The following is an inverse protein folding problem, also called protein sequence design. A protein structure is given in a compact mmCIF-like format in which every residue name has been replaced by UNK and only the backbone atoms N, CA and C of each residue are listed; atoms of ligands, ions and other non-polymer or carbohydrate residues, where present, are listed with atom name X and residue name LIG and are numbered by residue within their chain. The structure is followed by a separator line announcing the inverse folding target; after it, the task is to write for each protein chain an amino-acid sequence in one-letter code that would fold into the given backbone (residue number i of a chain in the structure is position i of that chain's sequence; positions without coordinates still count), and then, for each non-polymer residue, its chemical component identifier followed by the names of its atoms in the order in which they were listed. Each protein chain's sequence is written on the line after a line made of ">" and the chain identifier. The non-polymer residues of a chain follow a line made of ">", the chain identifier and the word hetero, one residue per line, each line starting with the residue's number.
data_IF_753897784741
#
_entry.id   IF_753897784741
#
_cell.length_a   1.000
_cell.length_b   1.000
_cell.length_c   1.000
_cell.angle_alpha   90.00
_cell.angle_beta   90.00
_cell.angle_gamma   90.00
#
_symmetry.space_group_name_H-M   'P 1'
#
loop_
_entity.id
_entity.type
_entity.pdbx_description
1 polymer ?
#
# COMPACT_ATOMS: atom_id res chain seq x y z
N UNK A 1 -8.61 -33.12 10.35
CA UNK A 1 -10.37 -33.29 10.99
C UNK A 1 -10.97 -31.79 10.79
N UNK A 2 -11.96 -32.06 10.77
CA UNK A 2 -13.18 -31.54 10.21
C UNK A 2 -14.13 -31.43 11.77
N UNK A 3 -13.85 -30.42 12.34
CA UNK A 3 -14.47 -29.40 13.46
C UNK A 3 -15.77 -29.44 13.33
N UNK A 4 -16.90 -29.64 14.16
CA UNK A 4 -18.47 -29.93 13.95
C UNK A 4 -18.60 -28.84 13.95
N UNK A 5 -19.55 -27.91 13.43
CA UNK A 5 -20.25 -26.60 13.68
C UNK A 5 -21.17 -27.07 14.89
N UNK A 6 -20.86 -26.10 15.78
CA UNK A 6 -21.85 -25.69 16.93
C UNK A 6 -21.04 -26.22 18.45
N UNK A 7 -20.25 -26.82 18.72
CA UNK A 7 -19.50 -26.95 19.91
C UNK A 7 -18.86 -25.85 20.54
N UNK A 8 -20.14 -25.66 21.60
CA UNK A 8 -19.19 -24.17 22.13
C UNK A 8 -17.72 -25.08 23.32
N UNK A 9 -16.97 -23.51 22.90
CA UNK A 9 -15.92 -24.07 23.23
C UNK A 9 -15.54 -23.69 25.24
N UNK A 10 -14.35 -24.43 25.87
CA UNK A 10 -14.65 -23.60 27.27
C UNK A 10 -13.55 -22.38 27.16
N UNK A 11 -13.59 -22.09 25.85
CA UNK A 11 -11.89 -21.34 26.23
C UNK A 11 -11.91 -20.40 24.89
N UNK A 12 -11.84 -19.18 24.98
CA UNK A 12 -11.87 -18.17 24.08
C UNK A 12 -10.67 -18.16 23.47
N UNK A 13 -9.58 -18.98 24.11
CA UNK A 13 -7.92 -19.14 23.36
C UNK A 13 -8.14 -19.77 22.19
N UNK A 14 -7.45 -18.98 21.12
CA UNK A 14 -7.39 -19.75 19.64
C UNK A 14 -5.89 -19.73 18.93
N UNK A 15 -5.77 -20.30 18.08
CA UNK A 15 -3.87 -20.58 17.29
C UNK A 15 -3.97 -19.02 16.87
N UNK A 16 -4.52 -18.21 17.09
CA UNK A 16 -3.80 -16.84 16.35
C UNK A 16 -2.35 -16.13 17.09
N UNK A 17 -1.62 -15.85 16.09
CA UNK A 17 -0.67 -15.35 17.13
C UNK A 17 -0.75 -14.25 17.14
N UNK A 18 -1.48 -13.28 17.09
CA UNK A 18 -2.08 -11.93 17.23
C UNK A 18 -0.67 -10.53 16.61
N UNK A 19 -0.41 -11.02 15.69
CA UNK A 19 0.95 -10.39 15.22
C UNK A 19 0.62 -9.91 13.72
N UNK A 20 0.49 -8.42 13.45
CA UNK A 20 0.21 -8.24 12.39
C UNK A 20 0.95 -6.99 11.24
N UNK A 21 1.15 -7.30 10.55
CA UNK A 21 1.66 -6.23 9.43
C UNK A 21 0.83 -5.06 8.42
N UNK A 22 0.97 -3.84 8.54
CA UNK A 22 0.20 -3.30 6.93
C UNK A 22 1.37 -3.08 6.30
N UNK A 23 0.25 -3.46 4.78
CA UNK A 23 1.40 -3.54 3.49
C UNK A 23 0.51 -2.84 2.41
N UNK A 24 1.28 -1.88 1.71
CA UNK A 24 0.70 -1.04 0.66
C UNK A 24 0.12 -1.97 -0.35
N UNK A 25 -0.57 -2.05 -0.80
CA UNK A 25 -1.87 -2.68 -1.31
C UNK A 25 -1.03 -3.83 -2.89
N UNK A 26 -0.25 -3.17 -3.62
CA UNK A 26 0.62 -3.53 -4.69
C UNK A 26 1.54 -4.69 -4.01
N UNK A 27 1.94 -4.95 -2.79
CA UNK A 27 2.31 -5.84 -2.66
C UNK A 27 1.87 -7.28 -2.72
N UNK A 28 0.49 -7.36 -2.63
CA UNK A 28 -0.36 -8.51 -1.83
C UNK A 28 -1.28 -8.32 -3.48
N UNK A 29 -1.43 -7.59 -4.54
CA UNK A 29 -1.71 -7.52 -5.89
C UNK A 29 -1.14 -6.55 -6.97
N UNK A 30 -0.28 -7.32 -7.44
CA UNK A 30 0.51 -6.48 -8.26
C UNK A 30 -0.71 -6.01 -9.61
N UNK A 31 -1.67 -6.44 -9.71
CA UNK A 31 -2.25 -5.95 -11.09
C UNK A 31 -3.11 -5.13 -10.32
N UNK A 32 -2.51 -3.86 -9.64
CA UNK A 32 -3.21 -2.60 -8.87
C UNK A 32 -2.00 -1.69 -9.53
N UNK A 33 -0.58 -2.43 -9.79
CA UNK A 33 0.20 -1.43 -10.30
C UNK A 33 -0.10 -0.55 -11.50
N UNK A 34 0.43 0.08 -12.00
CA UNK A 34 0.50 0.83 -13.46
C UNK A 34 0.99 -0.32 -14.46
N UNK A 35 0.06 -0.82 -15.39
CA UNK A 35 0.66 -1.35 -16.70
C UNK A 35 2.26 -1.47 -17.15
N UNK A 36 3.12 -1.97 -17.13
CA UNK A 36 4.15 -2.58 -17.49
C UNK A 36 4.87 -2.59 -15.99
N UNK A 37 4.34 -1.94 -14.53
CA UNK A 37 5.84 -1.89 -14.19
C UNK A 37 5.26 -3.04 -13.08
N UNK A 38 4.67 -4.16 -13.32
CA UNK A 38 4.23 -5.20 -12.24
C UNK A 38 5.51 -6.22 -12.31
N UNK A 39 6.16 -6.34 -11.02
CA UNK A 39 7.47 -7.40 -11.24
C UNK A 39 6.98 -8.74 -10.82
N UNK A 40 6.33 -9.09 -10.50
CA UNK A 40 5.72 -10.56 -10.55
C UNK A 40 3.89 -10.59 -10.74
N UNK A 41 3.71 -11.85 -10.91
CA UNK A 41 2.28 -12.28 -11.17
C UNK A 41 1.58 -11.86 -10.69
N UNK A 42 1.30 -11.82 -9.27
CA UNK A 42 -0.01 -12.15 -8.15
C UNK A 42 0.54 -10.86 -6.93
N UNK A 43 1.49 -11.55 -6.53
CA UNK A 43 1.88 -10.73 -4.85
C UNK A 43 3.72 -10.68 -5.49
N UNK A 44 3.99 -9.97 -4.22
CA UNK A 44 5.69 -9.81 -3.86
C UNK A 44 6.12 -11.30 -2.94
N UNK A 45 6.15 -12.34 -3.93
CA UNK A 45 6.63 -13.37 -3.37
C UNK A 45 7.39 -13.53 -2.05
N UNK A 46 8.83 -13.53 -2.33
CA UNK A 46 10.06 -13.30 -1.22
C UNK A 46 9.17 -12.56 -0.11
N UNK A 47 8.43 -11.23 0.11
CA UNK A 47 7.85 -10.54 1.18
C UNK A 47 6.47 -11.43 2.06
N UNK A 48 5.56 -11.69 1.26
CA UNK A 48 4.44 -12.88 1.62
C UNK A 48 5.15 -13.98 2.13
N UNK A 49 6.09 -14.75 1.78
CA UNK A 49 6.77 -16.30 2.38
C UNK A 49 7.56 -15.91 3.66
N UNK A 50 8.22 -14.68 3.91
CA UNK A 50 8.99 -14.36 5.19
C UNK A 50 7.51 -14.32 5.81
N UNK A 51 6.52 -13.42 5.67
CA UNK A 51 5.90 -13.39 6.91
C UNK A 51 5.15 -14.37 7.19
N UNK A 52 4.90 -15.35 6.42
CA UNK A 52 4.19 -16.76 6.96
C UNK A 52 4.73 -17.83 7.16
N UNK A 53 6.28 -17.22 7.39
CA UNK A 53 7.13 -18.19 8.09
C UNK A 53 7.50 -17.98 9.39
N UNK A 54 7.42 -16.39 9.67
CA UNK A 54 7.06 -16.12 11.27
C UNK A 54 5.57 -15.71 11.69
N UNK A 55 4.95 -16.45 11.16
CA UNK A 55 3.19 -16.33 11.63
C UNK A 55 2.48 -14.79 11.42
N UNK A 56 2.94 -13.92 10.85
CA UNK A 56 2.48 -12.94 11.09
C UNK A 56 1.79 -12.58 9.72
N UNK A 57 0.33 -12.30 10.86
CA UNK A 57 -0.80 -11.75 9.40
C UNK A 57 -0.95 -10.47 9.14
N UNK A 58 -1.46 -10.68 7.61
CA UNK A 58 -1.35 -9.60 6.86
C UNK A 58 -2.52 -8.35 6.75
N UNK A 59 -2.26 -7.35 7.03
CA UNK A 59 -3.43 -6.40 6.55
C UNK A 59 -2.92 -5.21 4.89
N UNK A 60 -3.78 -6.06 3.93
CA UNK A 60 -3.96 -5.04 2.99
C UNK A 60 -4.36 -3.45 3.28
N UNK A 61 -3.59 -3.05 3.19
CA UNK A 61 -3.68 -1.02 3.32
C UNK A 61 -4.60 -0.52 1.83
N UNK A 62 -6.17 -0.07 1.50
CA UNK A 62 -6.43 0.63 0.46
C UNK A 62 -5.30 1.56 -0.52
N UNK A 63 -5.06 0.89 -1.79
CA UNK A 63 -4.65 1.80 -2.81
C UNK A 63 -4.74 3.23 -2.55
N UNK A 64 -4.10 4.25 -2.38
CA UNK A 64 -4.53 5.77 -2.73
C UNK A 64 -5.13 5.76 -4.30
N UNK A 65 -3.92 5.76 -5.16
CA UNK A 65 -3.57 5.53 -6.66
C UNK A 65 -5.36 4.95 -7.49
N UNK A 66 -5.42 3.78 -6.94
CA UNK A 66 -6.84 3.04 -7.24
C UNK A 66 -8.19 3.65 -6.56
N UNK A 67 -7.87 4.07 -5.42
CA UNK A 67 -9.29 3.84 -4.82
C UNK A 67 -9.80 5.49 -5.16
N UNK A 68 -8.48 6.41 -6.05
CA UNK A 68 -8.96 7.71 -6.32
C UNK A 68 -8.94 7.42 -7.95
N UNK A 69 -8.14 6.63 -8.86
CA UNK A 69 -8.39 6.73 -10.07
C UNK A 69 -8.84 5.53 -11.04
N UNK A 70 -8.88 4.85 -9.66
CA UNK A 70 -9.47 3.44 -10.63
C UNK A 70 -7.91 2.76 -11.24
N UNK A 71 -7.97 1.24 -11.57
CA UNK A 71 -6.81 0.52 -11.89
C UNK A 71 -6.26 0.80 -13.50
N UNK A 72 -7.28 1.39 -14.57
CA UNK A 72 -7.24 1.45 -15.81
C UNK A 72 -6.16 2.99 -15.92
N UNK A 73 -5.36 3.19 -15.26
CA UNK A 73 -4.80 4.79 -15.20
C UNK A 73 -3.10 4.79 -15.70
N UNK A 74 -2.62 5.57 -16.01
CA UNK A 74 -1.45 5.98 -16.72
C UNK A 74 -0.27 6.07 -15.32
N UNK A 75 0.92 5.96 -15.51
CA UNK A 75 1.96 6.54 -14.51
C UNK A 75 1.61 7.75 -14.46
N UNK A 76 2.20 8.26 -12.96
CA UNK A 76 1.91 9.41 -12.62
C UNK A 76 3.20 9.65 -11.69
N UNK A 77 3.45 11.37 -11.47
CA UNK A 77 4.68 11.55 -11.04
C UNK A 77 4.09 12.13 -9.67
N UNK A 78 4.74 12.64 -8.49
CA UNK A 78 4.75 13.17 -6.89
C UNK A 78 3.73 13.68 -7.61
N UNK A 79 4.14 15.42 -7.91
CA UNK A 79 3.84 16.98 -8.61
C UNK A 79 2.28 16.25 -9.04
N UNK A 80 2.11 15.44 -9.73
CA UNK A 80 0.56 15.32 -10.10
C UNK A 80 -0.72 15.21 -8.84
N UNK A 81 -0.08 14.05 -8.31
CA UNK A 81 -0.66 13.53 -6.73
C UNK A 81 -0.64 14.51 -5.90
N UNK A 82 0.24 15.13 -5.84
CA UNK A 82 0.25 16.55 -4.56
C UNK A 82 -0.85 17.60 -4.74
N UNK A 83 -1.88 17.39 -5.81
CA UNK A 83 -2.83 18.38 -5.59
C UNK A 83 -3.70 18.01 -3.57
N UNK A 84 -4.56 18.98 -3.69
CA UNK A 84 -5.93 19.37 -2.37
C UNK A 84 -6.69 17.98 -2.25
N UNK A 85 -7.04 17.75 -3.52
CA UNK A 85 -8.29 16.25 -3.60
C UNK A 85 -7.70 15.03 -3.14
N UNK A 86 -6.68 14.54 -3.91
CA UNK A 86 -5.99 13.66 -3.73
C UNK A 86 -5.12 13.21 -2.44
N UNK A 87 -4.47 14.24 -1.71
CA UNK A 87 -4.41 14.91 -0.48
C UNK A 87 -5.72 14.32 0.62
N UNK A 88 -6.86 15.11 0.70
CA UNK A 88 -7.79 14.82 1.41
C UNK A 88 -8.10 13.14 1.14
N UNK A 89 -7.83 12.92 0.41
CA UNK A 89 -8.61 11.37 0.14
C UNK A 89 -7.23 10.52 0.55
N UNK A 90 -5.93 10.86 0.66
CA UNK A 90 -4.53 10.50 1.53
C UNK A 90 -5.12 10.36 2.93
N UNK A 91 -4.97 11.16 3.40
CA UNK A 91 -5.46 11.31 4.62
C UNK A 91 -6.96 11.21 5.38
N UNK A 92 -8.04 10.34 4.49
CA UNK A 92 -8.71 9.71 4.74
C UNK A 92 -8.38 8.13 4.94
N UNK A 93 -7.66 7.82 4.05
CA UNK A 93 -7.10 6.50 4.11
C UNK A 93 -6.32 6.02 5.40
N UNK A 94 -5.68 7.30 5.87
CA UNK A 94 -4.65 7.30 7.06
C UNK A 94 -5.09 7.26 8.38
N UNK A 95 -6.15 8.45 8.20
CA UNK A 95 -7.25 8.61 9.32
C UNK A 95 -7.33 6.88 9.64
N UNK A 96 -8.45 5.91 8.44
CA UNK A 96 -8.86 4.87 8.70
C UNK A 96 -7.75 3.30 9.08
N UNK A 97 -6.57 4.26 8.57
CA UNK A 97 -5.34 3.04 8.76
C UNK A 97 -5.39 2.89 10.36
N UNK A 98 -4.90 4.29 10.83
CA UNK A 98 -4.77 4.37 12.48
C UNK A 98 -5.50 3.97 13.38
N UNK A 99 -7.32 4.08 13.05
CA UNK A 99 -8.45 3.42 13.43
C UNK A 99 -8.44 1.73 13.60
N UNK A 100 -7.61 1.31 12.43
CA UNK A 100 -7.82 -0.19 12.97
C UNK A 100 -6.58 -0.60 13.17
N UNK A 101 -5.07 -0.01 13.25
CA UNK A 101 -3.89 -0.29 14.23
C UNK A 101 -4.36 -0.10 15.59
N UNK A 102 -5.33 1.01 16.46
CA UNK A 102 -5.56 1.10 17.39
C UNK A 102 -6.72 0.10 17.70
N UNK A 103 -7.35 -0.31 16.65
CA UNK A 103 -7.96 -1.70 16.92
C UNK A 103 -7.45 -2.40 17.79
N UNK A 104 -6.60 -2.99 16.94
CA UNK A 104 -5.71 -4.31 16.93
C UNK A 104 -5.24 -4.53 18.03
N UNK A 105 -4.56 -3.06 18.40
CA UNK A 105 -3.49 -2.49 19.67
C UNK A 105 -4.51 -2.65 21.09
N UNK A 106 -5.85 -2.53 20.88
CA UNK A 106 -6.50 -2.30 22.33
C UNK A 106 -6.82 -4.06 22.32
N UNK A 107 -7.08 -4.56 21.26
CA UNK A 107 -6.96 -6.05 21.46
C UNK A 107 -6.32 -7.14 21.48
N UNK A 108 -5.01 -6.37 22.07
CA UNK A 108 -3.79 -7.44 22.94
C UNK A 108 -2.79 -7.91 21.89
N UNK A 109 -3.06 -7.37 20.13
CA UNK A 109 -2.54 -7.52 19.15
C UNK A 109 -1.33 -6.36 18.82
N UNK A 110 -0.55 -7.33 18.33
CA UNK A 110 1.33 -6.81 17.94
C UNK A 110 0.65 -6.39 16.48
N UNK A 111 1.23 -4.62 16.68
CA UNK A 111 1.02 -4.53 14.90
C UNK A 111 2.69 -4.16 14.99
N UNK A 112 3.52 -4.81 14.40
CA UNK A 112 4.76 -5.34 14.14
C UNK A 112 5.19 -3.74 12.95
N UNK A 113 4.59 -3.26 12.19
CA UNK A 113 5.19 -2.17 11.24
C UNK A 113 4.29 -1.90 9.76
N UNK A 114 4.74 -1.17 9.29
CA UNK A 114 3.83 -0.64 8.02
C UNK A 114 5.13 -1.23 6.53
N UNK A 115 4.64 -2.01 5.81
CA UNK A 115 5.45 -1.69 4.53
C UNK A 115 4.81 -1.06 3.27
N UNK A 116 5.88 0.08 3.34
CA UNK A 116 5.82 1.11 1.79
C UNK A 116 6.07 0.57 0.43
N UNK A 117 6.10 1.27 -0.42
CA UNK A 117 6.63 1.03 -2.03
C UNK A 117 7.50 2.06 -2.37
N UNK A 118 8.80 1.88 -2.42
CA UNK A 118 9.52 3.44 -2.90
C UNK A 118 9.65 3.45 -4.18
N UNK A 119 10.44 4.10 -4.84
CA UNK A 119 9.80 4.15 -6.05
C UNK A 119 8.00 4.91 -6.63
N UNK A 120 7.05 4.47 -5.62
CA UNK A 120 6.17 4.64 -5.57
C UNK A 120 5.88 6.58 -6.19
N UNK A 121 4.96 6.78 -6.58
CA UNK A 121 4.99 8.37 -6.48
C UNK A 121 4.37 9.04 -4.83
N UNK A 122 3.08 7.86 -4.88
CA UNK A 122 2.27 7.60 -3.82
C UNK A 122 2.65 7.09 -2.35
N UNK A 123 2.88 5.86 -2.30
CA UNK A 123 3.29 5.11 -1.45
C UNK A 123 4.90 4.84 -1.14
N UNK A 124 6.15 5.78 -1.43
CA UNK A 124 7.44 5.89 -1.65
C UNK A 124 7.57 6.15 0.04
N UNK A 125 8.46 5.69 0.66
CA UNK A 125 8.76 6.29 2.01
C UNK A 125 10.05 6.74 1.95
N UNK A 126 11.29 6.66 1.37
CA UNK A 126 12.17 7.17 0.98
C UNK A 126 12.57 7.88 -0.59
N UNK A 127 11.96 6.91 -1.24
CA UNK A 127 12.49 6.69 -2.66
C UNK A 127 10.74 7.60 -3.36
N UNK A 128 10.95 8.76 -3.92
CA UNK A 128 9.21 8.45 -5.09
C UNK A 128 9.77 9.11 -6.67
N UNK A 129 8.70 8.25 -7.78
CA UNK A 129 8.84 9.16 -8.74
C UNK A 129 8.89 10.34 -9.11
N UNK A 130 9.34 11.21 -8.91
CA UNK A 130 9.02 12.96 -9.48
C UNK A 130 9.37 13.42 -10.82
N UNK A 131 9.18 14.06 -11.26
CA UNK A 131 9.22 15.08 -12.72
C UNK A 131 10.84 14.75 -13.12
N UNK A 132 11.07 14.53 -14.34
CA UNK A 132 12.77 14.09 -14.72
C UNK A 132 13.79 15.72 -14.88
N UNK A 133 12.47 16.57 -15.04
CA UNK A 133 13.23 18.06 -14.94
C UNK A 133 12.14 19.25 -14.72
N UNK A 134 12.38 20.35 -14.42
CA UNK A 134 11.85 21.74 -14.39
C UNK A 134 10.98 21.82 -15.59
N UNK A 135 11.41 21.28 -16.41
CA UNK A 135 10.67 21.74 -18.27
C UNK A 135 9.30 20.72 -18.16
N UNK A 136 9.45 19.51 -17.80
CA UNK A 136 9.13 19.06 -17.88
C UNK A 136 8.09 18.10 -16.73
N UNK A 137 7.45 19.18 -16.01
CA UNK A 137 6.34 18.99 -15.01
C UNK A 137 5.13 18.20 -14.82
N UNK A 138 4.85 17.79 -16.30
CA UNK A 138 3.77 16.71 -16.59
C UNK A 138 3.85 15.62 -17.14
N UNK A 139 3.33 14.34 -16.50
CA UNK A 139 3.74 13.45 -16.53
C UNK A 139 2.73 12.90 -17.85
N UNK A 140 3.11 12.27 -19.35
CA UNK A 140 2.95 12.37 -19.83
C UNK A 140 1.99 13.26 -21.02
N UNK A 141 2.11 13.86 -22.22
CA UNK A 141 1.49 14.21 -23.00
C UNK A 141 0.24 13.29 -23.85
N UNK A 142 -1.08 13.79 -24.40
CA UNK A 142 -1.82 12.97 -24.88
C UNK A 142 -1.03 12.12 -26.18
N UNK A 143 -0.16 12.84 -26.71
CA UNK A 143 0.68 12.17 -27.54
C UNK A 143 1.82 11.53 -27.11
N UNK A 144 2.08 11.31 -25.82
CA UNK A 144 3.34 10.87 -25.38
C UNK A 144 2.55 10.32 -24.07
N UNK A 145 2.32 8.29 -23.85
CA UNK A 145 1.56 7.73 -23.24
C UNK A 145 2.68 7.67 -21.87
N UNK A 146 3.49 8.02 -21.88
CA UNK A 146 4.67 7.92 -20.90
C UNK A 146 5.71 8.97 -20.07
N UNK A 147 4.97 9.63 -18.64
CA UNK A 147 5.77 10.61 -17.92
C UNK A 147 7.22 10.37 -18.13
N UNK A 148 8.04 11.12 -18.56
CA UNK A 148 9.62 11.42 -18.06
C UNK A 148 9.61 11.56 -17.15
N UNK A 149 9.94 10.64 -15.90
CA UNK A 149 9.78 10.63 -14.39
C UNK A 149 11.63 10.02 -14.18
N UNK A 150 12.16 10.63 -12.79
CA UNK A 150 13.40 9.79 -11.70
C UNK A 150 13.34 9.83 -10.74
N UNK A 151 13.78 9.37 -10.05
CA UNK A 151 13.24 8.72 -8.67
C UNK A 151 13.96 9.95 -7.75
N UNK A 152 13.62 10.20 -6.94
CA UNK A 152 14.16 11.70 -5.71
C UNK A 152 13.58 11.20 -4.59
N UNK A 153 14.64 11.56 -3.59
CA UNK A 153 14.87 11.45 -2.09
C UNK A 153 14.05 12.44 -1.51
N UNK A 154 12.52 11.39 -1.39
CA UNK A 154 11.48 12.44 -0.62
C UNK A 154 10.46 11.21 -0.71
N UNK A 155 9.40 11.53 0.38
CA UNK A 155 8.36 10.22 0.54
C UNK A 155 7.12 10.48 -0.74
N UNK A 156 6.38 9.69 -0.77
CA UNK A 156 5.33 9.51 -1.78
C UNK A 156 4.25 10.48 -0.81
N UNK A 157 3.05 11.06 -1.90
CA UNK A 157 1.89 11.55 -1.39
C UNK A 157 1.56 11.06 -0.39
N UNK A 158 0.96 9.92 -0.39
CA UNK A 158 0.25 9.45 1.02
C UNK A 158 0.96 9.11 2.21
N UNK A 159 1.81 8.81 2.03
CA UNK A 159 3.34 8.51 3.34
C UNK A 159 3.50 10.02 3.55
N UNK A 160 3.41 10.72 3.00
CA UNK A 160 3.23 12.49 3.48
C UNK A 160 1.86 12.82 4.52
N UNK A 161 1.07 11.73 4.54
CA UNK A 161 -0.33 11.75 5.08
C UNK A 161 -0.48 10.52 6.12
N UNK A 162 0.16 10.12 6.58
CA UNK A 162 0.67 8.79 7.23
C UNK A 162 1.12 9.16 8.42
#
# INVERSE_FOLDING_TARGET
>A
MTNVIGQIKDSIQDARSGRLIFLSHCMLNQNACVRGLASQPAVIRELVDVLLKYDVAIYQMPCPEVTYLGSMRWGMVKKMYGNPMFRRHCRQIAEQMCDQVQTYRDNGHQVIGFVMRDGSPTCGLKCAAVEADADQVWGGMVWHANPLQRFGNTPGVFTEEL
#
